data_IF_139858316049
#
_entry.id   IF_139858316049
#
_cell.length_a   1.000
_cell.length_b   1.000
_cell.length_c   1.000
_cell.angle_alpha   90.00
_cell.angle_beta   90.00
_cell.angle_gamma   90.00
#
_symmetry.space_group_name_H-M   'P 1'
#
loop_
_entity.id
_entity.type
_entity.pdbx_description
1 polymer ?
#
# COMPACT_ATOMS: atom_id res chain seq x y z
N UNK A 1 -9.42 12.52 -16.85
CA UNK A 1 -8.95 10.97 -16.02
C UNK A 1 -7.47 11.38 -16.39
N UNK A 2 -6.62 10.86 -15.61
CA UNK A 2 -5.31 11.05 -15.58
C UNK A 2 -4.34 10.27 -16.32
N UNK A 3 -3.53 9.86 -17.57
CA UNK A 3 -2.98 8.58 -18.02
C UNK A 3 -1.91 7.89 -16.70
N UNK A 4 -0.85 8.76 -15.88
CA UNK A 4 0.02 8.33 -14.76
C UNK A 4 -1.00 7.41 -14.17
N UNK A 5 -2.45 7.62 -13.49
CA UNK A 5 -2.75 7.37 -12.44
C UNK A 5 -3.07 5.97 -13.17
N UNK A 6 -3.88 5.83 -14.49
CA UNK A 6 -4.09 4.63 -14.89
C UNK A 6 -3.17 3.72 -14.73
N UNK A 7 -1.94 4.18 -15.42
CA UNK A 7 0.01 3.45 -15.75
C UNK A 7 0.04 2.85 -14.30
N UNK A 8 -0.09 3.63 -12.98
CA UNK A 8 0.68 3.09 -11.79
C UNK A 8 -0.44 1.88 -11.33
N UNK A 9 -1.60 1.77 -11.45
CA UNK A 9 -2.86 1.07 -10.98
C UNK A 9 -2.82 0.05 -12.02
N UNK A 10 -2.51 -0.04 -13.14
CA UNK A 10 -2.12 -0.81 -14.09
C UNK A 10 -0.99 -2.14 -13.61
N UNK A 11 0.17 -1.82 -13.35
CA UNK A 11 1.50 -2.10 -12.87
C UNK A 11 1.28 -2.58 -11.97
N UNK A 12 0.54 -2.21 -10.44
CA UNK A 12 0.68 -2.92 -9.74
C UNK A 12 -0.98 -4.10 -9.90
N UNK A 13 -1.78 -4.30 -10.69
CA UNK A 13 -2.45 -5.30 -11.10
C UNK A 13 -1.32 -5.79 -11.95
N UNK A 14 -0.98 -5.98 -12.72
CA UNK A 14 0.06 -6.46 -13.53
C UNK A 14 0.81 -7.24 -13.05
N UNK A 15 1.84 -6.62 -11.58
CA UNK A 15 2.84 -7.22 -10.58
C UNK A 15 1.90 -8.13 -9.78
N UNK A 16 0.80 -8.03 -8.96
CA UNK A 16 0.10 -8.44 -8.77
C UNK A 16 -0.79 -9.91 -9.44
N UNK A 17 -1.05 -9.66 -10.44
CA UNK A 17 -1.38 -10.73 -11.24
C UNK A 17 -0.20 -11.97 -11.39
N UNK A 18 1.20 -11.21 -12.17
CA UNK A 18 2.22 -12.30 -12.32
C UNK A 18 2.83 -12.73 -11.45
N UNK A 19 2.40 -11.79 -10.02
CA UNK A 19 2.86 -12.88 -8.65
C UNK A 19 1.45 -14.13 -8.32
N UNK A 20 0.38 -13.56 -8.30
CA UNK A 20 -0.82 -14.74 -8.55
C UNK A 20 -0.65 -15.84 -9.59
N UNK A 21 -0.41 -15.45 -10.81
CA UNK A 21 0.06 -16.64 -11.51
C UNK A 21 1.44 -17.56 -11.43
N UNK A 22 2.07 -17.29 -10.87
CA UNK A 22 3.37 -17.95 -10.31
C UNK A 22 2.83 -18.59 -8.89
N UNK A 23 1.81 -17.99 -8.19
CA UNK A 23 1.50 -19.03 -6.98
C UNK A 23 0.08 -19.15 -7.63
N UNK A 24 0.19 -19.46 -8.83
CA UNK A 24 -1.41 -20.24 -9.34
C UNK A 24 -0.44 -21.92 -10.16
N UNK A 25 0.82 -21.40 -10.80
CA UNK A 25 1.36 -22.48 -11.33
C UNK A 25 1.29 -23.75 -10.86
N UNK A 26 1.22 -24.00 -9.49
CA UNK A 26 0.88 -25.36 -9.30
C UNK A 26 -0.16 -26.22 -9.41
N UNK A 27 0.19 -27.57 -10.80
CA UNK A 27 -0.62 -27.87 -10.93
C UNK A 27 -2.28 -28.02 -11.42
N UNK A 28 -2.12 -28.76 -12.68
CA UNK A 28 -3.84 -28.73 -13.62
C UNK A 28 -4.67 -29.69 -12.20
N UNK A 29 -5.48 -28.66 -11.91
CA UNK A 29 -6.59 -29.37 -11.21
C UNK A 29 -7.61 -27.80 -10.45
N UNK A 30 -8.86 -27.81 -11.29
CA UNK A 30 -9.57 -26.52 -10.64
C UNK A 30 -9.38 -25.51 -9.86
N UNK A 31 -9.29 -24.48 -11.19
CA UNK A 31 -8.85 -23.27 -10.54
C UNK A 31 -9.38 -22.16 -9.33
N UNK A 32 -8.70 -23.16 -8.23
CA UNK A 32 -8.68 -22.34 -6.90
C UNK A 32 -8.57 -21.18 -6.74
N UNK A 33 -9.33 -20.07 -6.76
CA UNK A 33 -9.25 -18.97 -6.52
C UNK A 33 -8.61 -18.42 -5.23
N UNK A 34 -6.86 -17.49 -5.57
CA UNK A 34 -6.54 -17.13 -4.90
C UNK A 34 -6.83 -16.01 -3.81
N UNK A 35 -6.82 -16.03 -2.81
CA UNK A 35 -7.14 -15.15 -1.25
C UNK A 35 -5.94 -14.25 -1.45
N UNK A 36 -6.44 -12.89 -1.23
CA UNK A 36 -5.70 -11.57 -1.70
C UNK A 36 -5.78 -10.80 -0.58
N UNK A 37 -4.81 -10.90 0.57
CA UNK A 37 -4.83 -9.58 1.39
C UNK A 37 -4.21 -8.41 1.04
N UNK A 38 -5.22 -7.20 1.08
CA UNK A 38 -4.42 -5.98 0.73
C UNK A 38 -3.75 -5.68 1.78
N UNK A 39 -2.81 -5.67 2.56
CA UNK A 39 -1.90 -5.55 4.15
C UNK A 39 -1.55 -3.71 4.12
N UNK A 40 -2.05 -2.80 5.17
CA UNK A 40 -1.25 -2.05 5.83
C UNK A 40 -0.87 -2.04 7.42
N UNK A 41 -0.48 -1.14 7.74
CA UNK A 41 0.48 -1.41 9.14
C UNK A 41 -1.01 -1.63 10.42
N UNK A 42 -1.99 -0.88 9.41
CA UNK A 42 -2.93 -0.61 10.76
C UNK A 42 -2.98 0.56 11.70
N UNK A 43 -5.01 1.17 11.93
CA UNK A 43 -4.81 1.99 12.64
C UNK A 43 -5.76 2.09 13.38
N UNK A 44 -5.69 2.99 14.71
CA UNK A 44 -6.98 3.08 15.39
C UNK A 44 -8.42 4.00 14.81
N UNK A 45 -7.72 5.06 13.33
CA UNK A 45 -8.77 5.74 12.57
C UNK A 45 -9.76 4.93 11.69
N UNK A 46 -11.38 4.62 11.92
CA UNK A 46 -12.44 4.32 10.95
C UNK A 46 -11.82 4.28 9.77
N UNK A 47 -11.79 5.70 9.05
CA UNK A 47 -11.56 5.96 8.08
C UNK A 47 -10.34 5.74 7.47
N UNK A 48 -9.15 5.02 7.59
CA UNK A 48 -8.12 4.39 7.19
C UNK A 48 -8.70 2.77 6.93
N UNK A 49 -9.36 2.24 7.69
CA UNK A 49 -9.93 0.92 7.45
C UNK A 49 -11.05 0.95 6.11
N UNK A 50 -11.67 1.70 6.37
CA UNK A 50 -12.86 2.50 5.22
C UNK A 50 -11.92 2.59 3.71
N UNK A 51 -10.58 3.35 3.90
CA UNK A 51 -10.21 3.68 2.94
C UNK A 51 -9.30 2.38 2.01
N UNK A 52 -8.72 1.91 2.79
CA UNK A 52 -8.28 0.66 2.92
C UNK A 52 -9.12 -0.90 2.17
N UNK A 53 -10.30 -0.85 2.70
CA UNK A 53 -11.78 -1.32 1.62
C UNK A 53 -12.47 -0.73 0.34
N UNK A 54 -12.22 0.32 0.09
CA UNK A 54 -12.02 1.03 -1.16
C UNK A 54 -11.06 0.44 -2.13
N UNK A 55 -10.23 0.53 -1.74
CA UNK A 55 -8.66 0.40 -2.64
C UNK A 55 -9.09 -1.20 -2.72
N UNK A 56 -9.39 -1.71 -1.99
CA UNK A 56 -9.44 -3.63 -2.11
C UNK A 56 -10.31 -3.89 -3.15
N UNK A 57 -11.64 -3.49 -3.18
CA UNK A 57 -12.44 -3.57 -3.73
C UNK A 57 -11.97 -3.13 -5.41
N UNK A 58 -11.22 -1.99 -5.66
CA UNK A 58 -10.95 -1.09 -6.67
C UNK A 58 -9.93 -2.04 -7.45
N UNK A 59 -9.17 -2.96 -6.96
CA UNK A 59 -8.37 -3.73 -6.85
C UNK A 59 -9.00 -4.96 -7.24
N UNK A 60 -10.14 -5.80 -6.68
CA UNK A 60 -10.99 -6.87 -7.28
C UNK A 60 -11.82 -6.56 -7.98
N UNK A 61 -12.19 -5.68 -8.56
CA UNK A 61 -12.91 -5.37 -9.86
C UNK A 61 -11.83 -5.31 -10.96
N UNK A 62 -10.70 -5.35 -10.87
CA UNK A 62 -9.59 -5.72 -12.02
C UNK A 62 -8.92 -6.66 -12.45
N UNK A 63 -9.12 -7.78 -11.43
CA UNK A 63 -8.82 -9.47 -11.64
C UNK A 63 -9.76 -10.19 -11.13
N UNK A 64 -9.25 -11.38 -11.05
CA UNK A 64 -10.36 -12.49 -10.99
C UNK A 64 -9.69 -13.26 -9.73
N UNK A 65 -9.35 -12.37 -8.53
CA UNK A 65 -9.12 -12.93 -7.17
C UNK A 65 -10.31 -12.20 -6.39
N UNK A 66 -10.19 -12.89 -4.95
CA UNK A 66 -10.53 -12.26 -3.78
C UNK A 66 -10.11 -11.46 -3.11
N UNK A 67 -9.81 -10.15 -3.17
CA UNK A 67 -9.13 -9.10 -2.36
C UNK A 67 -9.87 -8.66 -1.17
N UNK A 68 -9.40 -9.15 0.16
CA UNK A 68 -9.83 -8.21 1.35
C UNK A 68 -8.90 -7.03 2.07
N UNK A 69 -9.41 -6.11 2.59
CA UNK A 69 -8.79 -5.33 3.44
C UNK A 69 -8.30 -5.95 4.47
N UNK A 70 -6.72 -5.80 4.59
CA UNK A 70 -6.54 -6.52 6.33
C UNK A 70 -5.48 -5.67 6.81
N UNK A 71 -5.50 -5.47 7.94
CA UNK A 71 -4.39 -4.31 8.49
C UNK A 71 -3.48 -5.24 9.18
N UNK A 72 -2.31 -5.13 9.59
CA UNK A 72 -1.59 -5.97 10.50
C UNK A 72 -1.58 -5.76 11.85
N UNK A 73 -2.36 -4.71 12.16
CA UNK A 73 -2.55 -4.44 13.63
C UNK A 73 -4.22 -3.84 13.70
N UNK A 74 -4.43 -3.54 14.89
CA UNK A 74 -5.45 -2.76 15.09
C UNK A 74 -6.83 -2.58 15.28
N UNK A 75 -7.16 -2.92 13.63
CA UNK A 75 -8.14 -2.60 12.78
C UNK A 75 -9.77 -3.08 13.62
N UNK A 76 -9.39 -4.61 14.52
CA UNK A 76 -10.02 -5.20 15.06
C UNK A 76 -10.44 -4.65 16.58
N UNK A 77 -9.74 -3.56 17.10
CA UNK A 77 -10.16 -2.35 18.04
C UNK A 77 -11.03 -1.26 17.79
N UNK A 78 -11.03 -1.47 16.23
CA UNK A 78 -12.43 -0.41 15.95
C UNK A 78 -13.84 -0.47 16.09
N UNK A 79 -14.92 -0.09 16.88
CA UNK A 79 -16.07 -0.67 16.77
C UNK A 79 -16.77 -0.87 15.25
N UNK A 80 -17.07 -1.56 15.13
CA UNK A 80 -18.12 -2.20 13.70
C UNK A 80 -19.12 -1.28 13.20
N UNK A 81 -19.42 -0.55 14.13
CA UNK A 81 -20.55 0.59 14.23
C UNK A 81 -19.78 1.70 12.87
N UNK A 82 -18.52 2.09 13.44
CA UNK A 82 -17.81 2.98 12.94
C UNK A 82 -17.15 2.63 11.47
N UNK A 83 -17.47 1.11 11.00
CA UNK A 83 -17.01 0.18 10.25
C UNK A 83 -18.02 0.13 9.15
N UNK A 84 -19.34 0.55 9.24
CA UNK A 84 -20.38 0.37 8.36
C UNK A 84 -21.02 -1.51 8.67
N UNK A 85 -21.05 -1.48 10.01
CA UNK A 85 -21.29 -2.91 10.85
C UNK A 85 -20.44 -3.84 10.53
N UNK A 86 -19.02 -4.34 9.74
CA UNK A 86 -18.20 -4.90 9.34
C UNK A 86 -17.19 -4.79 9.91
N UNK A 87 -15.78 -5.51 10.84
CA UNK A 87 -15.88 -5.68 12.22
C UNK A 87 -14.26 -5.47 11.18
N UNK A 88 -12.82 -4.52 11.48
CA UNK A 88 -12.01 -4.60 10.70
C UNK A 88 -11.47 -6.01 11.01
N UNK A 89 -10.24 -6.37 9.79
CA UNK A 89 -9.37 -7.65 9.73
C UNK A 89 -8.22 -7.63 10.11
N UNK A 90 -7.53 -8.23 10.78
CA UNK A 90 -6.06 -8.04 11.42
C UNK A 90 -5.67 -9.66 10.24
N UNK A 91 -4.24 -9.32 10.10
CA UNK A 91 -3.49 -9.98 9.64
C UNK A 91 -3.88 -12.07 10.27
N UNK A 92 -3.02 -12.23 11.39
CA UNK A 92 -2.74 -12.96 11.97
C UNK A 92 -4.46 -13.96 11.88
N UNK A 93 -5.65 -13.42 12.70
CA UNK A 93 -7.11 -13.44 12.69
C UNK A 93 -7.51 -14.13 10.88
N UNK A 94 -7.10 -13.37 10.39
CA UNK A 94 -7.58 -13.62 8.70
C UNK A 94 -6.87 -14.57 8.06
N UNK A 95 -5.73 -14.50 8.54
CA UNK A 95 -4.81 -16.26 7.80
C UNK A 95 -5.41 -17.34 8.45
N UNK A 96 -6.02 -17.45 10.11
CA UNK A 96 -6.84 -18.42 10.47
C UNK A 96 -8.02 -18.81 10.15
N UNK A 97 -8.89 -17.46 9.69
CA UNK A 97 -9.99 -17.72 8.81
C UNK A 97 -9.91 -18.11 8.18
N UNK A 98 -9.42 -17.71 7.01
CA UNK A 98 -8.77 -18.44 5.45
C UNK A 98 -8.28 -20.22 5.61
N UNK A 99 -7.41 -20.44 6.60
CA UNK A 99 -7.65 -22.04 7.23
C UNK A 99 -9.03 -22.79 7.28
N UNK A 100 -9.78 -21.54 8.24
CA UNK A 100 -10.91 -22.50 8.48
C UNK A 100 -12.26 -22.57 7.49
N UNK A 101 -12.08 -21.82 6.71
CA UNK A 101 -13.04 -21.58 5.31
C UNK A 101 -12.47 -22.16 4.02
N UNK A 102 -11.44 -22.65 4.09
CA UNK A 102 -10.77 -23.38 2.52
C UNK A 102 -10.00 -24.09 3.11
N UNK A 103 -9.28 -24.24 3.92
CA UNK A 103 -8.58 -25.48 4.54
C UNK A 103 -6.88 -24.57 4.21
N UNK A 104 -5.94 -25.56 4.41
CA UNK A 104 -4.43 -25.86 4.22
C UNK A 104 -4.23 -25.54 3.11
N UNK A 105 -5.07 -25.99 2.09
CA UNK A 105 -4.81 -26.13 0.58
C UNK A 105 -5.08 -24.28 -0.17
N UNK A 106 -5.77 -24.00 0.69
CA UNK A 106 -5.80 -22.63 -0.22
C UNK A 106 -4.45 -21.62 -0.13
N UNK A 107 -4.07 -20.57 -1.25
CA UNK A 107 -3.28 -19.64 -1.83
C UNK A 107 -3.26 -18.46 -1.50
N UNK A 108 -2.79 -17.88 -0.55
CA UNK A 108 -2.59 -16.69 -0.47
C UNK A 108 -1.66 -15.92 -0.53
N UNK A 109 -1.67 -14.65 -1.02
CA UNK A 109 -1.07 -13.59 -1.81
C UNK A 109 -1.49 -12.27 -0.56
N UNK A 110 0.10 -11.79 0.15
CA UNK A 110 -0.09 -10.29 1.03
C UNK A 110 0.27 -9.75 0.01
N UNK A 111 -0.56 -8.22 -0.43
CA UNK A 111 -0.09 -7.38 -1.08
C UNK A 111 0.08 -6.31 -0.33
N UNK A 112 1.15 -6.40 0.09
CA UNK A 112 1.44 -4.79 0.86
C UNK A 112 1.19 -3.57 0.69
N UNK A 113 0.79 -2.77 1.46
CA UNK A 113 0.37 -1.08 1.13
C UNK A 113 1.26 -0.25 1.82
N UNK A 114 2.39 -0.65 2.09
CA UNK A 114 3.53 -0.05 2.76
C UNK A 114 4.18 0.78 1.96
N UNK A 115 4.78 2.16 2.34
CA UNK A 115 6.19 2.49 2.27
C UNK A 115 7.34 2.62 2.78
N UNK A 116 7.73 1.29 1.73
CA UNK A 116 9.41 0.84 1.83
C UNK A 116 9.52 -0.54 3.42
N UNK A 117 10.81 -1.03 3.86
CA UNK A 117 10.56 -2.49 4.38
C UNK A 117 10.07 -1.98 5.77
N UNK A 118 9.06 -1.53 6.01
CA UNK A 118 9.02 -1.55 7.17
C UNK A 118 8.58 -3.01 8.06
N UNK A 119 9.03 -2.76 9.54
CA UNK A 119 8.33 -4.21 10.31
C UNK A 119 7.54 -5.06 10.46
N UNK A 120 6.41 -4.29 9.54
CA UNK A 120 5.33 -4.88 8.82
C UNK A 120 5.72 -5.79 7.90
N UNK A 121 6.27 -5.25 6.92
CA UNK A 121 6.67 -6.12 5.63
C UNK A 121 7.72 -7.33 6.30
N UNK A 122 8.53 -6.54 7.17
CA UNK A 122 9.94 -7.58 7.25
C UNK A 122 10.26 -8.67 8.75
N UNK A 123 9.43 -8.29 9.10
CA UNK A 123 9.10 -9.34 10.48
C UNK A 123 7.06 -9.54 10.52
N UNK A 124 5.90 -8.82 10.40
CA UNK A 124 4.82 -9.10 10.90
C UNK A 124 4.39 -9.96 10.16
N UNK A 125 3.96 -9.79 8.64
CA UNK A 125 3.96 -10.41 7.36
C UNK A 125 4.47 -11.94 7.17
N UNK A 126 5.98 -11.78 7.30
CA UNK A 126 6.19 -13.37 7.57
C UNK A 126 6.12 -13.90 8.45
N UNK A 127 6.22 -13.74 9.95
CA UNK A 127 6.14 -14.49 11.02
C UNK A 127 4.54 -14.75 10.98
N UNK A 128 3.69 -14.03 10.44
CA UNK A 128 2.17 -14.60 10.64
C UNK A 128 1.94 -14.87 9.00
N UNK A 129 2.56 -15.71 8.33
CA UNK A 129 2.59 -16.27 7.23
C UNK A 129 3.43 -17.73 7.86
N UNK A 130 3.99 -17.70 8.57
CA UNK A 130 4.82 -18.71 9.36
C UNK A 130 4.26 -19.55 10.27
N UNK A 131 3.57 -18.65 10.77
CA UNK A 131 3.30 -19.06 12.02
C UNK A 131 1.22 -20.25 11.00
N UNK A 132 1.24 -19.51 9.82
CA UNK A 132 -0.42 -20.33 9.33
C UNK A 132 0.27 -21.50 8.41
N UNK A 133 -1.12 -22.81 8.30
CA UNK A 133 -0.06 -23.94 7.60
C UNK A 133 -0.92 -23.38 5.69
N UNK A 134 -1.07 -22.49 5.48
CA UNK A 134 -1.02 -22.18 4.34
C UNK A 134 -0.10 -21.58 3.52
N UNK A 135 -0.16 -22.17 2.07
CA UNK A 135 0.91 -21.60 0.88
C UNK A 135 0.84 -19.89 0.74
N UNK A 136 1.52 -19.48 1.70
CA UNK A 136 1.63 -17.76 1.52
C UNK A 136 2.60 -17.22 0.78
N UNK A 137 2.35 -16.27 -0.69
CA UNK A 137 3.29 -15.58 -0.87
C UNK A 137 3.28 -13.76 -0.79
N UNK A 138 4.17 -13.26 -0.16
CA UNK A 138 4.31 -11.81 0.34
C UNK A 138 4.78 -10.89 -0.70
N UNK A 139 4.20 -10.82 -1.61
CA UNK A 139 4.88 -9.41 -2.59
C UNK A 139 5.62 -8.31 -2.19
N UNK A 140 6.60 -7.91 -2.31
CA UNK A 140 7.64 -6.52 -2.08
C UNK A 140 6.77 -5.74 -1.91
N UNK A 141 7.18 -4.62 -0.73
CA UNK A 141 6.43 -3.48 -0.73
C UNK A 141 5.95 -2.81 -1.92
N UNK A 142 4.81 -2.11 -1.90
CA UNK A 142 4.22 -1.11 -2.94
C UNK A 142 5.07 -0.15 -3.55
N UNK A 143 6.15 0.57 -2.88
CA UNK A 143 7.48 1.00 -2.88
C UNK A 143 8.16 0.46 -3.84
N UNK A 144 8.56 -0.85 -3.75
CA UNK A 144 9.14 -2.09 -4.54
C UNK A 144 8.40 -2.43 -5.95
N UNK A 145 7.02 -2.77 -5.51
CA UNK A 145 6.42 -3.07 -6.66
C UNK A 145 6.17 -2.21 -8.08
N UNK A 146 6.11 -0.74 -7.51
CA UNK A 146 5.98 0.25 -8.54
C UNK A 146 7.61 1.12 -7.98
N UNK A 147 8.14 0.61 -9.34
CA UNK A 147 9.82 1.80 -9.58
C UNK A 147 8.93 3.11 -10.11
N UNK A 148 8.08 3.28 -10.38
CA UNK A 148 7.59 4.69 -11.05
C UNK A 148 6.77 5.38 -9.24
N UNK A 149 7.12 4.43 -8.20
CA UNK A 149 6.76 5.55 -6.95
C UNK A 149 7.98 5.71 -6.21
N UNK A 150 8.98 5.15 -6.73
CA UNK A 150 10.73 5.22 -6.18
C UNK A 150 11.54 4.90 -6.88
N UNK A 151 11.87 5.93 -8.14
CA UNK A 151 12.84 5.34 -8.85
C UNK A 151 14.25 6.51 -8.72
N UNK A 152 15.57 5.62 -7.85
CA UNK A 152 16.77 6.19 -7.53
C UNK A 152 17.32 6.21 -8.51
N UNK A 153 16.82 5.88 -9.64
CA UNK A 153 18.07 6.11 -11.04
C UNK A 153 17.58 6.43 -12.30
N UNK A 154 16.16 7.06 -12.28
CA UNK A 154 15.96 7.96 -13.90
C UNK A 154 15.20 9.07 -13.11
N UNK A 155 15.39 10.24 -13.69
CA UNK A 155 14.47 11.33 -13.55
C UNK A 155 12.79 11.64 -13.49
N UNK A 156 12.78 12.72 -12.67
CA UNK A 156 11.18 12.48 -12.51
C UNK A 156 10.14 11.93 -12.16
N UNK A 157 9.69 12.47 -10.87
CA UNK A 157 8.52 11.79 -10.07
C UNK A 157 8.56 10.63 -9.61
N UNK A 158 8.51 10.29 -8.52
CA UNK A 158 8.11 9.85 -7.45
C UNK A 158 6.81 10.11 -7.62
N UNK A 159 6.07 9.35 -7.80
CA UNK A 159 4.57 9.01 -7.84
C UNK A 159 3.99 9.32 -6.26
N UNK A 160 4.65 9.05 -5.35
CA UNK A 160 4.46 9.78 -4.22
C UNK A 160 4.84 11.26 -3.90
N UNK A 161 5.82 12.11 -4.62
CA UNK A 161 5.54 13.19 -4.30
C UNK A 161 4.87 14.44 -5.47
N UNK A 162 4.33 13.52 -6.92
CA UNK A 162 2.98 14.33 -7.69
C UNK A 162 2.00 14.12 -6.79
N UNK A 163 1.40 12.98 -6.44
CA UNK A 163 0.54 12.84 -5.69
C UNK A 163 0.29 13.99 -4.26
N UNK A 164 1.62 13.92 -3.84
CA UNK A 164 1.55 15.06 -2.68
C UNK A 164 1.74 16.83 -3.20
N UNK A 165 1.88 16.75 -4.16
CA UNK A 165 1.95 17.69 -5.04
C UNK A 165 0.94 18.28 -5.79
N UNK A 166 -0.45 17.13 -6.30
CA UNK A 166 -1.57 17.67 -6.37
C UNK A 166 -2.24 17.81 -5.13
N UNK A 167 -2.07 17.04 -4.03
CA UNK A 167 -2.82 17.45 -3.04
C UNK A 167 -2.70 18.76 -2.19
N UNK A 168 -1.24 19.18 -2.60
CA UNK A 168 -0.90 20.59 -1.75
C UNK A 168 -1.35 21.38 -2.55
N UNK A 169 -1.36 21.52 -3.92
CA UNK A 169 -2.05 21.98 -5.06
C UNK A 169 -3.88 21.86 -4.84
N UNK A 170 -4.58 21.28 -4.48
CA UNK A 170 -5.70 21.16 -3.93
C UNK A 170 -6.01 22.01 -2.61
N UNK A 171 -4.68 22.36 -1.88
CA UNK A 171 -4.90 23.27 -0.52
C UNK A 171 -4.57 24.50 -0.59
N UNK A 172 -3.39 24.87 -1.37
CA UNK A 172 -2.37 26.25 -1.96
C UNK A 172 -3.61 27.31 -2.29
N UNK A 173 -4.40 27.32 -3.40
CA UNK A 173 -5.49 28.26 -3.84
C UNK A 173 -6.06 28.94 -2.72
N UNK A 174 -6.36 28.49 -1.22
CA UNK A 174 -6.87 28.92 -0.53
C UNK A 174 -6.15 29.36 1.22
N UNK A 175 -4.98 29.61 1.12
CA UNK A 175 -4.08 29.12 2.20
C UNK A 175 -2.98 30.11 3.03
N UNK A 176 -2.41 30.46 1.94
CA UNK A 176 -1.10 31.52 2.28
C UNK A 176 0.32 30.43 3.11
N UNK A 177 0.00 28.94 2.81
CA UNK A 177 1.17 28.38 3.44
C UNK A 177 2.14 28.27 3.00
N UNK A 178 3.44 28.57 3.69
CA UNK A 178 4.67 28.96 3.58
C UNK A 178 4.90 28.07 3.47
N UNK A 179 4.81 26.91 4.67
CA UNK A 179 5.66 25.65 5.07
C UNK A 179 4.73 24.72 5.03
N UNK A 180 5.41 23.59 4.86
CA UNK A 180 4.93 21.82 4.33
C UNK A 180 5.91 21.07 5.00
N UNK A 181 5.16 20.61 6.23
CA UNK A 181 5.97 19.64 7.09
C UNK A 181 5.67 18.02 6.44
N UNK A 182 6.87 17.51 6.08
CA UNK A 182 6.63 16.26 5.69
C UNK A 182 6.46 15.42 6.77
N UNK A 183 5.16 14.56 7.50
CA UNK A 183 5.64 13.28 8.36
C UNK A 183 5.34 12.29 8.03
N UNK A 184 5.77 11.35 8.32
CA UNK A 184 5.63 9.47 7.82
C UNK A 184 5.09 9.21 9.53
N UNK A 185 5.29 7.73 9.75
CA UNK A 185 4.77 7.17 11.08
C UNK A 185 6.31 6.98 11.89
N UNK A 186 7.04 7.67 11.11
CA UNK A 186 8.67 7.03 11.70
C UNK A 186 9.00 5.59 11.99
N UNK A 187 10.50 5.68 11.96
CA UNK A 187 11.02 4.14 11.65
C UNK A 187 12.42 4.05 12.29
N UNK A 188 12.78 3.02 13.00
CA UNK A 188 14.07 2.89 13.19
C UNK A 188 14.91 2.44 11.91
N UNK A 189 14.26 1.83 10.71
CA UNK A 189 14.77 1.58 9.71
C UNK A 189 15.55 2.88 8.44
N UNK A 190 16.87 2.84 8.33
CA UNK A 190 17.30 3.84 7.95
C UNK A 190 17.68 3.99 6.45
N UNK A 191 16.56 2.83 6.00
CA UNK A 191 15.77 3.18 4.48
C UNK A 191 14.71 3.50 4.12
N UNK A 192 13.97 3.46 5.51
CA UNK A 192 12.66 4.17 5.57
C UNK A 192 12.67 6.04 5.83
N UNK A 193 13.44 6.16 6.13
CA UNK A 193 14.35 7.57 6.35
C UNK A 193 14.85 8.62 5.01
N UNK A 194 15.51 7.74 4.35
CA UNK A 194 16.30 7.42 2.91
C UNK A 194 15.42 7.50 1.71
N UNK A 195 14.16 6.77 2.23
CA UNK A 195 12.76 6.82 1.26
C UNK A 195 11.79 8.71 1.44
N UNK A 196 11.92 8.78 2.74
CA UNK A 196 11.31 9.84 3.23
C UNK A 196 12.11 11.62 2.89
N UNK A 197 13.51 11.18 2.77
CA UNK A 197 14.45 12.59 2.60
C UNK A 197 14.48 12.59 0.89
N UNK A 198 14.28 11.80 0.08
CA UNK A 198 14.11 11.83 -1.52
C UNK A 198 12.66 12.62 -1.52
N UNK A 199 11.16 12.18 -0.90
CA UNK A 199 10.08 12.39 -1.33
C UNK A 199 10.36 14.01 -0.90
N UNK A 200 10.88 14.50 0.16
CA UNK A 200 11.47 15.57 0.54
C UNK A 200 11.90 16.11 -0.89
N UNK A 201 13.30 16.19 -0.88
CA UNK A 201 13.94 16.37 -2.40
C UNK A 201 13.47 16.92 -3.55
N UNK A 202 12.23 16.10 -3.70
CA UNK A 202 11.64 16.24 -4.95
C UNK A 202 10.65 17.53 -4.97
N UNK A 203 9.93 17.64 -3.57
CA UNK A 203 8.72 18.47 -3.48
C UNK A 203 9.43 19.78 -3.22
N UNK A 204 10.86 19.96 -2.96
CA UNK A 204 11.13 21.33 -2.66
C UNK A 204 12.13 21.63 -3.99
N UNK A 205 11.49 21.03 -5.28
CA UNK A 205 12.38 21.67 -6.71
C UNK A 205 12.96 20.37 -7.61
N UNK A 206 12.70 19.22 -7.59
CA UNK A 206 13.05 17.86 -8.29
C UNK A 206 12.16 18.64 -9.76
N UNK A 207 12.47 19.04 -10.97
CA UNK A 207 12.02 19.46 -12.14
C UNK A 207 10.91 18.30 -12.15
N UNK A 208 9.49 19.03 -12.01
CA UNK A 208 8.38 17.97 -13.06
C UNK A 208 7.81 18.82 -14.36
N UNK A 209 8.16 18.92 -15.38
CA UNK A 209 7.74 19.39 -16.46
C UNK A 209 6.53 19.51 -16.28
N UNK A 210 5.71 20.74 -16.66
CA UNK A 210 4.13 21.21 -17.01
C UNK A 210 2.95 21.44 -16.07
N UNK A 211 3.29 21.55 -15.19
CA UNK A 211 2.08 22.17 -14.54
C UNK A 211 3.07 23.88 -13.89
N UNK A 212 2.16 24.83 -13.69
CA UNK A 212 3.08 26.25 -13.51
C UNK A 212 3.58 26.14 -12.11
N UNK A 213 4.99 26.44 -11.86
CA UNK A 213 5.29 26.37 -10.64
C UNK A 213 4.74 27.50 -9.44
N UNK A 214 4.13 26.48 -8.26
CA UNK A 214 3.89 26.90 -7.72
C UNK A 214 4.84 28.12 -6.83
N UNK A 215 5.18 28.85 -6.09
CA UNK A 215 5.95 29.61 -5.06
C UNK A 215 6.62 28.57 -4.24
N UNK A 216 7.84 29.00 -4.43
CA UNK A 216 8.88 27.67 -3.28
C UNK A 216 8.37 27.70 -2.37
N UNK A 217 7.80 26.27 -1.75
CA UNK A 217 7.30 26.23 -0.34
C UNK A 217 8.46 25.30 0.15
N UNK A 218 8.97 25.98 1.82
CA UNK A 218 10.32 25.43 2.58
C UNK A 218 9.54 24.19 3.02
N UNK A 219 10.16 22.93 2.51
CA UNK A 219 10.02 21.40 2.99
C UNK A 219 10.42 21.01 4.66
N UNK A 220 10.28 20.98 5.01
CA UNK A 220 10.68 20.64 6.46
C UNK A 220 10.57 18.98 7.30
N UNK A 221 11.34 18.02 7.16
CA UNK A 221 11.04 17.03 8.10
C UNK A 221 10.73 16.81 9.44
N UNK A 222 9.79 16.57 9.71
CA UNK A 222 9.72 16.04 11.09
C UNK A 222 9.84 14.63 11.79
N UNK A 223 10.97 14.81 13.09
CA UNK A 223 11.14 13.44 13.32
C UNK A 223 9.71 12.76 14.58
#
# INVERSE_FOLDING_TARGET
>A
MDRSRLAAAALLVAAATALARRVGQGRRGRQRKTRVALVDNGSLKPEATKSLRRLAASLQRRGNWTVEAVSARFADKISKDKLDGKPGEVLAPWLKRVVDEEGNQAKVLLLPLLIGPSDTLTKAMPEAAAASDLEVCIAPSLVCLCPAIYKAEESGASDIAMMLHEKLGDLTPTSGVTHVLLCDHGSPAPRVAAAREAVRSELEGGECPALETPPAVNVLIAL
#
